data_IF_712135029056
#
_entry.id   IF_712135029056
#
_cell.length_a   1.000
_cell.length_b   1.000
_cell.length_c   1.000
_cell.angle_alpha   90.00
_cell.angle_beta   90.00
_cell.angle_gamma   90.00
#
_symmetry.space_group_name_H-M   'P 1'
#
loop_
_entity.id
_entity.type
_entity.pdbx_description
1 polymer ?
#
# COMPACT_ATOMS: atom_id res chain seq x y z
N UNK A 1 -8.85 -8.62 17.41
CA UNK A 1 -8.65 -8.35 15.89
C UNK A 1 -7.87 -7.35 15.82
N UNK A 2 -7.44 -6.25 15.18
CA UNK A 2 -7.35 -4.75 14.84
C UNK A 2 -7.29 -4.87 12.99
N UNK A 3 -8.24 -3.80 12.68
CA UNK A 3 -8.16 -3.88 10.82
C UNK A 3 -7.67 -2.45 10.79
N UNK A 4 -6.60 -2.45 9.90
CA UNK A 4 -6.69 -0.72 9.21
C UNK A 4 -7.05 -0.99 7.97
N UNK A 5 -7.60 0.01 7.47
CA UNK A 5 -7.99 0.28 6.04
C UNK A 5 -6.94 0.77 5.34
N UNK A 6 -6.47 0.56 4.11
CA UNK A 6 -5.49 1.15 3.08
C UNK A 6 -5.86 1.04 1.32
N UNK A 7 -5.22 1.98 1.53
CA UNK A 7 -5.15 2.00 -0.37
C UNK A 7 -5.01 1.08 -1.17
N UNK A 8 -5.70 0.13 -2.35
CA UNK A 8 -4.99 -0.41 -3.19
C UNK A 8 -4.30 -0.09 -4.61
N UNK A 9 -2.97 -0.85 -4.26
CA UNK A 9 -1.96 -0.87 -5.32
C UNK A 9 -2.77 -0.88 -7.17
N UNK A 10 -2.77 0.00 -7.90
CA UNK A 10 -3.19 -0.42 -9.42
C UNK A 10 -4.50 -0.10 -8.85
N UNK A 11 -5.57 0.68 -8.16
CA UNK A 11 -6.22 1.60 -8.17
C UNK A 11 -6.43 2.90 -8.01
N UNK A 12 -6.10 2.93 -6.50
CA UNK A 12 -6.02 4.58 -5.82
C UNK A 12 -4.46 4.94 -6.10
N UNK A 13 -3.63 4.03 -5.77
CA UNK A 13 -2.27 4.01 -6.13
C UNK A 13 -1.26 3.42 -6.88
N UNK A 14 0.30 4.07 -6.83
CA UNK A 14 0.78 2.92 -7.97
C UNK A 14 2.00 1.81 -7.15
N UNK A 15 2.12 1.06 -8.05
CA UNK A 15 2.85 -0.50 -7.28
C UNK A 15 3.39 -1.28 -8.32
N UNK A 16 3.81 -2.81 -7.57
CA UNK A 16 4.22 -3.42 -8.72
C UNK A 16 3.76 -4.53 -8.12
N UNK A 17 3.10 -5.67 -9.15
CA UNK A 17 2.63 -6.92 -8.68
C UNK A 17 3.64 -7.86 -9.09
N UNK A 18 4.14 -8.67 -8.64
CA UNK A 18 4.63 -9.95 -9.28
C UNK A 18 3.70 -10.85 -9.56
N UNK A 19 3.76 -11.42 -10.92
CA UNK A 19 2.68 -12.44 -11.50
C UNK A 19 3.52 -13.91 -10.58
N UNK A 20 2.58 -15.05 -10.59
CA UNK A 20 3.17 -16.34 -10.44
C UNK A 20 4.34 -16.74 -10.83
N UNK A 21 4.43 -16.23 -12.07
CA UNK A 21 6.06 -16.26 -12.79
C UNK A 21 6.97 -15.94 -12.81
N UNK A 22 6.86 -14.56 -11.26
CA UNK A 22 7.83 -13.82 -10.80
C UNK A 22 7.75 -12.82 -12.13
N UNK A 23 6.97 -12.33 -12.86
CA UNK A 23 7.26 -11.56 -14.40
C UNK A 23 7.01 -10.18 -13.51
N UNK A 24 7.54 -9.20 -12.66
CA UNK A 24 6.96 -8.11 -12.42
C UNK A 24 6.11 -6.93 -13.71
N UNK A 25 5.13 -6.41 -12.98
CA UNK A 25 4.12 -6.12 -13.68
C UNK A 25 3.96 -4.98 -12.76
N UNK A 26 4.16 -3.68 -12.97
CA UNK A 26 4.28 -2.23 -12.83
C UNK A 26 2.28 -1.62 -13.04
N UNK A 27 2.02 -1.58 -12.43
CA UNK A 27 0.50 -0.85 -11.43
C UNK A 27 0.26 0.46 -11.55
N UNK A 28 -0.58 0.84 -12.22
CA UNK A 28 -0.84 2.51 -12.66
C UNK A 28 -2.26 2.79 -11.32
N UNK A 29 -2.18 3.97 -10.86
CA UNK A 29 -3.37 4.61 -10.46
C UNK A 29 -4.13 4.94 -11.70
N UNK A 30 -5.39 4.72 -11.10
CA UNK A 30 -6.60 4.46 -12.02
C UNK A 30 -7.79 5.80 -11.61
N UNK A 31 -7.97 5.67 -10.41
CA UNK A 31 -8.97 6.71 -9.72
C UNK A 31 -7.72 7.42 -8.48
N UNK A 32 -8.84 8.65 -8.02
CA UNK A 32 -7.92 8.97 -6.74
C UNK A 32 -8.30 8.45 -5.44
N UNK A 33 -6.97 8.45 -4.52
CA UNK A 33 -7.55 7.50 -3.23
C UNK A 33 -8.45 8.15 -2.62
N UNK A 34 -9.41 7.53 -1.30
CA UNK A 34 -10.35 8.23 -0.51
C UNK A 34 -9.39 8.95 0.23
N UNK A 35 -10.08 10.22 0.98
CA UNK A 35 -9.35 11.25 1.29
C UNK A 35 -8.97 10.74 3.02
N UNK A 36 -7.33 11.03 3.23
CA UNK A 36 -6.89 10.66 4.63
C UNK A 36 -6.75 9.19 4.58
N UNK A 37 -6.69 8.38 3.46
CA UNK A 37 -6.61 6.98 3.54
C UNK A 37 -4.84 6.87 2.95
N UNK A 38 -4.43 6.11 3.92
CA UNK A 38 -2.86 6.21 3.80
C UNK A 38 -2.68 4.61 2.55
N UNK A 39 -1.44 4.38 1.80
CA UNK A 39 -1.03 3.33 1.28
C UNK A 39 -0.11 2.43 2.36
N UNK A 40 -0.03 1.37 1.95
CA UNK A 40 0.53 0.35 2.87
C UNK A 40 1.92 0.86 2.90
N UNK A 41 2.68 1.64 2.55
CA UNK A 41 3.94 1.69 2.38
C UNK A 41 4.06 2.52 3.83
N UNK A 42 3.18 3.78 3.28
CA UNK A 42 3.35 4.88 4.14
C UNK A 42 2.67 4.14 5.82
N UNK A 43 1.48 3.47 5.93
CA UNK A 43 0.96 2.43 7.19
C UNK A 43 2.23 2.05 7.77
N UNK A 44 2.99 0.91 6.83
CA UNK A 44 3.66 0.02 7.19
C UNK A 44 4.89 1.11 7.97
N UNK A 45 5.79 1.96 7.05
CA UNK A 45 6.72 2.48 7.99
C UNK A 45 6.42 3.21 9.10
N UNK A 46 5.31 4.04 9.17
CA UNK A 46 4.71 4.62 10.67
C UNK A 46 4.68 3.57 11.28
N UNK A 47 4.02 2.13 11.37
CA UNK A 47 3.88 0.58 12.09
C UNK A 47 5.52 0.52 12.92
N UNK A 48 6.47 0.66 11.68
CA UNK A 48 8.00 0.42 12.09
C UNK A 48 8.64 1.24 12.82
N UNK A 49 8.30 2.58 12.86
CA UNK A 49 9.01 3.51 13.41
C UNK A 49 8.37 3.43 14.71
N UNK A 50 6.90 3.34 15.20
CA UNK A 50 6.44 3.15 16.40
C UNK A 50 6.91 1.87 16.88
N UNK A 51 7.00 0.85 16.62
CA UNK A 51 7.77 0.05 17.02
C UNK A 51 9.39 -0.47 17.24
N UNK A 52 10.05 0.19 16.81
CA UNK A 52 11.01 0.89 17.08
C UNK A 52 11.44 1.65 18.04
N UNK A 53 10.45 2.37 18.21
CA UNK A 53 10.13 3.71 19.45
C UNK A 53 10.66 2.87 20.97
N UNK A 54 9.82 1.48 20.62
CA UNK A 54 9.22 0.55 22.18
C UNK A 54 10.44 -0.26 22.58
#
# INVERSE_FOLDING_TARGET
DLYVPVTIAGIEWEGTAYRMDSVPIRMRKVVEPPESMLNDVEFLEMVIEKVEEM
#
